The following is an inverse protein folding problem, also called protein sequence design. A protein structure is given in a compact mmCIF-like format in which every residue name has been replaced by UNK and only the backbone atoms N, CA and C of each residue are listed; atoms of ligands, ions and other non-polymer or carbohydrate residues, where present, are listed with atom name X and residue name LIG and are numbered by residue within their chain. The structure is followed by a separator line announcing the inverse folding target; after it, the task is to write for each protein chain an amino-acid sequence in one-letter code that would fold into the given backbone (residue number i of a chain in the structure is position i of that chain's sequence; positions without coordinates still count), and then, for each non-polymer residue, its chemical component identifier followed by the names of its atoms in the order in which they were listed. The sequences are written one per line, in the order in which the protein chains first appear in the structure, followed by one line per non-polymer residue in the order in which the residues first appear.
data_IF_220155871519
#
_entry.id   IF_220155871519
#
_cell.length_a   1.000
_cell.length_b   1.000
_cell.length_c   1.000
_cell.angle_alpha   90.00
_cell.angle_beta   90.00
_cell.angle_gamma   90.00
#
_symmetry.space_group_name_H-M   'P 1'
#
loop_
_entity.id
_entity.type
_entity.pdbx_description
1 polymer ?
#
# COMPACT_ATOMS: atom_id res chain seq x y z
N UNK A 1 -16.42 -30.58 96.67
CA UNK A 1 -16.89 -30.16 95.43
C UNK A 1 -17.19 -28.46 94.68
N UNK A 2 -17.87 -28.20 95.75
CA UNK A 2 -18.76 -26.47 95.48
C UNK A 2 -17.19 -25.65 95.87
N UNK A 3 -16.45 -26.38 96.87
CA UNK A 3 -15.24 -24.78 97.13
C UNK A 3 -14.24 -25.08 95.67
N UNK A 4 -14.13 -26.04 94.43
CA UNK A 4 -13.47 -25.49 93.19
C UNK A 4 -14.07 -25.04 92.50
N UNK A 5 -15.76 -25.08 92.42
CA UNK A 5 -16.70 -24.26 91.63
C UNK A 5 -16.61 -22.82 92.28
N UNK A 6 -16.48 -22.81 93.64
CA UNK A 6 -16.05 -21.04 94.02
C UNK A 6 -14.82 -20.79 93.37
N UNK A 7 -13.86 -21.34 93.47
CA UNK A 7 -12.45 -21.27 93.31
C UNK A 7 -12.47 -20.74 91.51
N UNK A 8 -12.64 -21.86 90.76
CA UNK A 8 -13.09 -21.64 89.52
C UNK A 8 -13.54 -20.29 89.13
N UNK A 9 -15.08 -19.70 89.90
CA UNK A 9 -15.77 -18.18 89.75
C UNK A 9 -14.82 -17.21 89.92
N UNK A 10 -14.35 -17.35 91.41
CA UNK A 10 -13.16 -16.10 91.75
C UNK A 10 -11.98 -16.13 90.15
N UNK A 11 -11.51 -16.78 89.94
CA UNK A 11 -10.43 -16.39 88.89
C UNK A 11 -11.05 -16.82 87.61
N UNK A 12 -12.16 -17.34 87.21
CA UNK A 12 -12.88 -16.72 85.40
C UNK A 12 -13.17 -14.87 85.75
N UNK A 13 -13.71 -14.75 86.98
CA UNK A 13 -14.32 -13.17 87.07
C UNK A 13 -13.19 -12.02 87.05
N UNK A 14 -11.88 -12.70 87.78
CA UNK A 14 -10.83 -11.72 87.01
C UNK A 14 -10.00 -12.23 85.98
N UNK A 15 -10.56 -12.66 85.30
CA UNK A 15 -9.93 -13.40 84.19
C UNK A 15 -11.05 -12.63 83.08
N UNK A 16 -12.28 -12.23 83.07
CA UNK A 16 -12.72 -11.49 82.85
C UNK A 16 -12.28 -10.07 81.57
N UNK A 17 -12.11 -9.35 82.97
CA UNK A 17 -11.82 -8.03 82.47
C UNK A 17 -10.16 -8.11 81.81
N UNK A 18 -9.36 -8.71 82.04
CA UNK A 18 -7.75 -9.32 81.53
C UNK A 18 -8.10 -9.24 79.55
N UNK A 19 -9.42 -10.38 79.72
CA UNK A 19 -9.91 -11.06 78.11
C UNK A 19 -10.35 -9.86 77.56
N UNK A 20 -11.49 -9.25 77.88
CA UNK A 20 -11.84 -7.79 77.30
C UNK A 20 -10.99 -6.93 76.87
N UNK A 21 -9.78 -6.96 77.53
CA UNK A 21 -8.33 -5.43 77.69
C UNK A 21 -7.90 -6.06 76.40
N UNK A 22 -7.56 -7.94 76.48
CA UNK A 22 -6.84 -8.12 75.31
C UNK A 22 -7.28 -8.17 73.84
N UNK A 23 -9.03 -8.18 74.15
CA UNK A 23 -9.57 -7.78 72.55
C UNK A 23 -9.87 -7.07 72.42
N UNK A 24 -9.88 -5.65 73.37
CA UNK A 24 -9.80 -4.53 72.88
C UNK A 24 -8.15 -4.12 72.46
N UNK A 25 -7.13 -4.77 72.78
CA UNK A 25 -5.94 -4.09 72.43
C UNK A 25 -5.50 -4.57 71.08
N UNK A 26 -6.23 -6.15 70.72
CA UNK A 26 -5.86 -6.76 69.17
C UNK A 26 -7.05 -6.33 68.33
N UNK A 27 -8.21 -5.30 68.56
CA UNK A 27 -8.89 -4.37 67.83
C UNK A 27 -8.14 -3.01 67.64
N UNK A 28 -7.63 -2.58 68.36
CA UNK A 28 -6.78 -1.17 68.92
C UNK A 28 -5.32 -1.46 67.44
N UNK A 29 -4.72 -2.72 67.64
CA UNK A 29 -3.68 -2.90 67.06
C UNK A 29 -4.13 -3.46 66.03
N UNK A 30 -5.05 -3.95 65.46
CA UNK A 30 -5.22 -4.45 64.17
C UNK A 30 -5.28 -3.39 63.08
N UNK A 31 -6.65 -2.25 63.97
CA UNK A 31 -6.75 -0.96 63.24
C UNK A 31 -6.00 -0.10 63.17
N UNK A 32 -4.80 0.14 64.11
CA UNK A 32 -3.94 1.13 63.78
C UNK A 32 -2.52 0.41 63.44
N UNK A 33 -1.74 -0.53 63.67
CA UNK A 33 -0.81 -0.72 62.91
C UNK A 33 -0.78 -1.80 62.13
N UNK A 34 -1.61 -2.63 62.14
CA UNK A 34 -1.69 -3.88 60.76
C UNK A 34 -1.97 -3.23 59.72
N UNK A 35 -3.22 -2.27 59.59
CA UNK A 35 -3.92 -1.96 58.56
C UNK A 35 -3.52 -1.13 57.87
N UNK A 36 -2.77 -0.11 58.86
CA UNK A 36 -1.34 0.76 57.95
C UNK A 36 -0.65 0.32 57.08
N UNK A 37 0.16 -0.94 58.00
CA UNK A 37 1.45 -1.54 57.48
C UNK A 37 0.96 -2.20 56.11
N UNK A 38 -0.04 -3.10 56.20
CA UNK A 38 -0.49 -3.74 54.80
C UNK A 38 -0.61 -2.55 53.76
N UNK A 39 -1.17 -1.22 53.91
CA UNK A 39 -1.61 -0.26 52.96
C UNK A 39 -0.10 0.22 52.02
N UNK A 40 0.90 0.79 53.51
CA UNK A 40 2.67 0.78 52.79
C UNK A 40 2.89 -0.36 51.93
N UNK A 41 2.69 -1.54 52.42
CA UNK A 41 3.18 -2.80 51.49
C UNK A 41 2.77 -2.83 49.90
N UNK A 42 1.30 -2.58 50.18
CA UNK A 42 0.88 -2.88 48.97
C UNK A 42 0.79 -1.43 48.20
N UNK A 43 0.80 -0.30 48.56
CA UNK A 43 1.61 0.99 48.03
C UNK A 43 3.13 0.69 47.45
N UNK A 44 3.61 -0.22 47.87
CA UNK A 44 5.15 0.13 47.62
C UNK A 44 5.56 -1.03 46.39
N UNK A 45 4.99 -2.50 46.99
CA UNK A 45 4.02 -3.33 45.42
C UNK A 45 3.47 -2.99 44.39
N UNK A 46 2.72 -1.68 44.22
CA UNK A 46 2.14 -1.23 43.28
C UNK A 46 3.01 0.08 42.55
N UNK A 47 3.49 0.98 43.54
CA UNK A 47 4.60 1.27 42.54
C UNK A 47 5.69 0.36 42.40
N UNK A 48 6.42 -0.29 42.12
CA UNK A 48 7.19 -1.40 41.56
C UNK A 48 6.48 -2.16 40.72
N UNK A 49 5.93 -3.00 41.12
CA UNK A 49 5.30 -3.77 39.92
C UNK A 49 4.26 -3.54 39.22
N UNK A 50 3.59 -1.97 39.56
CA UNK A 50 3.12 -1.39 37.91
C UNK A 50 3.79 -0.48 37.35
N UNK A 51 5.13 -0.30 37.83
CA UNK A 51 6.09 0.39 37.05
C UNK A 51 6.24 -0.46 35.83
N UNK A 52 7.26 -1.36 35.91
CA UNK A 52 7.30 -2.98 35.25
C UNK A 52 6.37 -3.21 34.65
N UNK A 53 4.95 -3.20 34.70
CA UNK A 53 3.63 -3.45 34.07
C UNK A 53 3.56 -2.25 32.76
N UNK A 54 2.95 -0.79 33.75
CA UNK A 54 3.35 -0.13 32.63
C UNK A 54 4.41 0.27 31.48
N UNK A 55 5.86 0.23 31.89
CA UNK A 55 6.75 0.00 31.51
C UNK A 55 6.70 -0.62 29.76
N UNK A 56 6.44 -2.55 30.41
CA UNK A 56 5.79 -3.41 28.94
C UNK A 56 4.37 -3.07 28.34
N UNK A 57 3.88 -2.16 28.91
CA UNK A 57 2.50 -1.70 28.27
C UNK A 57 2.74 -0.31 27.32
N UNK A 58 3.48 0.28 27.80
CA UNK A 58 4.20 1.24 26.77
C UNK A 58 4.96 0.32 25.69
N UNK A 59 6.27 -0.22 26.00
CA UNK A 59 6.83 -0.35 25.40
C UNK A 59 6.09 -1.66 23.75
N UNK A 60 4.92 -2.07 24.23
CA UNK A 60 4.61 -2.53 23.50
C UNK A 60 3.25 -1.95 22.55
N UNK A 61 2.78 -0.78 23.06
CA UNK A 61 2.36 0.46 22.24
C UNK A 61 2.97 1.02 21.27
N UNK A 62 4.16 0.91 21.82
CA UNK A 62 5.48 2.04 20.96
C UNK A 62 5.91 0.55 19.89
N UNK A 63 6.00 -0.51 19.89
CA UNK A 63 5.90 -1.97 18.80
C UNK A 63 4.32 -1.62 18.26
N UNK A 64 3.84 -1.98 19.07
CA UNK A 64 2.32 -1.64 17.41
C UNK A 64 2.58 -0.61 17.07
N UNK A 65 2.30 0.69 17.43
CA UNK A 65 2.73 2.20 16.54
C UNK A 65 4.01 1.84 15.60
N UNK A 66 4.95 0.84 15.54
CA UNK A 66 6.19 0.86 15.00
C UNK A 66 5.73 -0.21 13.65
N UNK A 67 5.23 -1.53 14.06
CA UNK A 67 4.61 -2.45 13.30
C UNK A 67 3.14 -1.68 12.35
N UNK A 68 2.54 -0.84 13.10
CA UNK A 68 1.75 0.07 11.91
C UNK A 68 2.18 0.75 10.84
N UNK A 69 3.34 1.74 11.18
CA UNK A 69 4.27 2.05 10.51
C UNK A 69 4.27 1.53 9.60
N UNK A 70 5.67 0.77 9.88
CA UNK A 70 6.20 -0.46 8.65
C UNK A 70 5.47 -0.82 7.50
N UNK A 71 4.17 -1.25 8.30
CA UNK A 71 3.48 -1.89 7.36
C UNK A 71 2.61 -1.09 6.61
N UNK A 72 2.16 0.48 7.10
CA UNK A 72 1.41 1.58 6.02
C UNK A 72 2.60 1.83 4.83
N UNK A 73 3.55 2.03 5.02
CA UNK A 73 5.35 2.19 4.25
C UNK A 73 5.32 1.24 3.44
N UNK A 74 5.82 -0.51 3.65
CA UNK A 74 5.25 -1.17 2.69
C UNK A 74 4.35 -1.13 1.74
N UNK A 75 3.37 -1.04 2.18
CA UNK A 75 2.11 -0.69 1.54
C UNK A 75 1.82 0.25 0.36
N UNK A 76 2.48 1.18 0.51
CA UNK A 76 2.38 2.78 -0.03
C UNK A 76 3.90 2.17 -0.65
N UNK A 77 4.35 1.74 -0.44
CA UNK A 77 6.06 1.43 -2.02
C UNK A 77 5.43 0.19 -2.44
N UNK A 78 4.64 -0.88 -2.40
CA UNK A 78 3.74 -2.03 -3.18
C UNK A 78 2.76 -1.26 -4.31
N UNK A 79 2.53 0.02 -3.49
CA UNK A 79 1.35 1.02 -4.50
C UNK A 79 2.22 1.61 -5.66
N UNK A 80 3.29 2.25 -5.00
CA UNK A 80 3.82 3.00 -6.52
C UNK A 80 4.45 2.12 -6.86
N UNK A 81 5.06 0.92 -7.23
CA UNK A 81 5.92 0.19 -7.78
C UNK A 81 4.80 -0.15 -9.04
N UNK A 82 3.03 -1.03 -8.47
CA UNK A 82 2.47 -1.04 -9.06
C UNK A 82 1.81 0.00 -9.81
N UNK A 83 1.45 1.11 -9.42
CA UNK A 83 1.53 2.05 -10.16
C UNK A 83 2.59 2.58 -11.01
N UNK A 84 3.78 2.80 -11.00
CA UNK A 84 4.93 2.70 -12.31
C UNK A 84 4.45 1.74 -13.32
N UNK A 85 4.48 0.35 -12.92
CA UNK A 85 4.62 -0.53 -13.48
C UNK A 85 3.50 -0.13 -14.63
N UNK A 86 2.21 -0.33 -14.26
CA UNK A 86 1.24 -0.09 -14.51
C UNK A 86 0.81 1.38 -15.78
N UNK A 87 1.60 2.17 -15.26
CA UNK A 87 2.00 3.39 -16.14
C UNK A 87 3.14 2.99 -17.54
N UNK A 88 4.37 2.18 -16.38
CA UNK A 88 5.42 2.15 -18.34
C UNK A 88 4.51 0.75 -19.02
N UNK A 89 3.70 0.24 -18.37
CA UNK A 89 2.95 -0.75 -19.41
C UNK A 89 1.78 -0.14 -20.27
N UNK A 90 1.16 1.16 -20.07
CA UNK A 90 0.01 1.72 -20.49
C UNK A 90 1.01 2.84 -21.79
N UNK A 91 1.58 2.99 -21.74
CA UNK A 91 3.31 4.19 -21.94
C UNK A 91 3.68 2.93 -22.95
N UNK A 92 3.89 2.12 -23.03
CA UNK A 92 4.81 1.28 -23.98
C UNK A 92 3.44 0.80 -25.00
N UNK A 93 2.38 0.04 -24.34
CA UNK A 93 1.13 0.10 -25.50
C UNK A 93 0.65 1.46 -25.98
N UNK A 94 0.89 1.72 -25.50
CA UNK A 94 0.27 3.39 -26.42
C UNK A 94 1.58 3.73 -28.01
N UNK A 95 2.69 3.58 -27.01
CA UNK A 95 3.60 4.16 -27.94
C UNK A 95 3.57 2.62 -29.34
N UNK A 96 3.48 1.44 -29.04
CA UNK A 96 3.32 0.34 -29.54
C UNK A 96 2.26 0.40 -30.85
N UNK A 97 0.88 1.07 -30.41
CA UNK A 97 -0.02 1.79 -31.11
C UNK A 97 0.32 2.60 -32.20
N UNK A 98 0.12 3.80 -31.38
CA UNK A 98 1.31 5.01 -32.01
C UNK A 98 2.23 4.24 -33.23
N UNK A 99 3.08 3.83 -33.07
CA UNK A 99 4.12 2.98 -34.17
C UNK A 99 3.58 2.20 -35.22
N UNK A 100 2.41 1.31 -34.94
CA UNK A 100 1.81 0.41 -35.69
C UNK A 100 0.81 1.54 -36.92
N UNK A 101 -0.03 2.41 -36.12
CA UNK A 101 -0.82 3.17 -36.51
C UNK A 101 0.16 3.97 -37.89
N UNK A 102 1.56 4.65 -37.33
CA UNK A 102 2.52 5.30 -38.77
C UNK A 102 2.57 4.93 -39.46
N UNK A 103 3.05 3.31 -39.39
CA UNK A 103 3.27 2.05 -39.83
C UNK A 103 2.28 1.73 -40.78
N UNK A 104 1.51 1.71 -40.53
CA UNK A 104 0.02 1.80 -41.52
C UNK A 104 -0.18 2.71 -42.75
N UNK A 105 -0.58 4.19 -41.95
CA UNK A 105 -0.87 5.16 -42.64
C UNK A 105 0.96 5.39 -44.10
N UNK A 106 1.82 4.58 -43.69
CA UNK A 106 2.97 5.28 -44.40
C UNK A 106 2.89 4.15 -45.44
N UNK A 107 2.22 2.75 -45.33
CA UNK A 107 2.18 1.35 -46.22
C UNK A 107 0.83 1.98 -47.20
N UNK A 108 -0.07 2.74 -46.54
CA UNK A 108 -1.38 3.33 -47.45
C UNK A 108 -0.73 4.24 -48.43
N UNK A 109 0.12 4.88 -47.76
CA UNK A 109 0.33 6.16 -48.96
C UNK A 109 1.52 6.05 -50.12
N UNK A 110 2.23 5.35 -49.30
CA UNK A 110 3.10 4.03 -50.40
C UNK A 110 2.44 3.63 -51.55
N UNK A 111 1.44 2.11 -51.07
CA UNK A 111 0.67 2.19 -51.99
C UNK A 111 -0.26 3.43 -53.28
N UNK A 112 -1.15 4.33 -52.25
CA UNK A 112 -1.84 5.41 -53.31
C UNK A 112 -0.39 5.83 -54.04
N UNK A 113 0.72 6.00 -53.67
CA UNK A 113 1.36 6.71 -54.60
C UNK A 113 1.69 5.67 -55.95
N UNK A 114 2.33 4.21 -55.50
CA UNK A 114 2.67 3.81 -56.77
C UNK A 114 1.36 3.38 -57.97
N UNK A 115 0.06 3.43 -57.16
CA UNK A 115 -0.90 3.22 -57.94
C UNK A 115 -1.34 4.67 -59.21
N UNK A 116 -0.86 6.25 -58.49
CA UNK A 116 -0.48 7.18 -58.75
C UNK A 116 0.50 7.02 -59.89
N UNK A 117 1.59 6.63 -59.72
CA UNK A 117 2.66 6.67 -60.64
C UNK A 117 2.28 5.40 -61.96
N UNK A 118 2.10 4.19 -61.54
CA UNK A 118 1.46 3.72 -62.48
C UNK A 118 0.15 4.35 -63.66
N UNK A 119 -1.05 4.93 -63.23
CA UNK A 119 -1.39 5.50 -63.82
C UNK A 119 -1.06 6.51 -64.75
N UNK A 120 -0.19 7.42 -64.24
CA UNK A 120 0.57 8.59 -65.02
C UNK A 120 1.48 8.00 -65.90
N UNK A 121 1.79 6.66 -65.59
CA UNK A 121 3.12 5.89 -66.21
C UNK A 121 2.01 5.68 -67.93
N UNK A 122 0.96 5.05 -67.78
CA UNK A 122 0.07 4.46 -68.57
C UNK A 122 -0.70 5.84 -69.45
N UNK A 123 -1.07 6.50 -68.97
CA UNK A 123 -1.38 8.17 -69.24
C UNK A 123 -0.51 8.61 -70.14
N UNK A 124 0.81 8.66 -69.90
CA UNK A 124 2.14 8.93 -70.62
C UNK A 124 2.41 8.34 -71.63
N UNK A 125 2.60 6.73 -71.34
CA UNK A 125 2.60 5.68 -72.99
C UNK A 125 1.70 5.96 -73.67
N UNK A 126 0.49 6.23 -73.69
CA UNK A 126 -0.83 6.72 -74.54
C UNK A 126 -0.51 7.74 -75.24
N UNK A 127 -0.51 9.23 -74.47
CA UNK A 127 0.00 10.61 -74.99
C UNK A 127 1.37 9.99 -76.00
N UNK A 128 2.60 9.33 -75.34
CA UNK A 128 3.20 8.93 -76.39
C UNK A 128 3.62 8.12 -77.72
N UNK A 129 2.29 7.18 -77.57
CA UNK A 129 2.05 6.95 -78.61
C UNK A 129 1.30 7.36 -79.67
N UNK A 130 0.39 8.71 -79.22
CA UNK A 130 -0.32 9.14 -79.95
C UNK A 130 0.83 10.28 -80.60
N UNK A 131 1.26 10.74 -80.19
CA UNK A 131 2.61 11.57 -80.25
C UNK A 131 3.43 10.92 -81.56
N UNK A 132 3.99 9.87 -81.67
CA UNK A 132 5.15 9.27 -82.45
C UNK A 132 3.73 8.92 -83.56
N UNK A 133 2.43 8.41 -83.56
CA UNK A 133 2.21 8.06 -84.86
C UNK A 133 1.68 9.22 -85.47
N UNK A 134 1.21 10.79 -84.65
CA UNK A 134 1.31 11.84 -85.73
C UNK A 134 2.86 12.35 -86.14
N UNK A 135 3.99 11.77 -85.59
CA UNK A 135 4.97 12.27 -86.05
C UNK A 135 5.58 11.63 -87.30
N UNK A 136 5.01 10.37 -87.79
CA UNK A 136 5.14 8.92 -88.72
C UNK A 136 4.79 9.58 -89.21
N UNK A 137 3.42 10.12 -89.53
CA UNK A 137 2.40 10.74 -90.55
C UNK A 137 3.01 11.62 -91.51
N UNK A 138 3.50 12.59 -89.87
CA UNK A 138 4.26 13.82 -91.05
C UNK A 138 5.43 13.57 -91.77
N UNK A 139 6.04 12.82 -90.91
CA UNK A 139 7.55 12.19 -91.76
C UNK A 139 7.06 11.66 -93.35
N UNK A 140 6.03 10.33 -93.13
CA UNK A 140 5.69 9.94 -94.52
C UNK A 140 4.97 10.84 -95.63
N UNK A 141 4.49 11.79 -94.78
CA UNK A 141 3.83 13.25 -95.72
C UNK A 141 5.08 14.13 -96.67
N UNK A 142 6.29 14.36 -95.86
CA UNK A 142 7.19 14.99 -96.08
C UNK A 142 7.74 13.65 -97.19
N UNK A 143 8.46 13.06 -97.13
CA UNK A 143 9.01 11.75 -97.91
C UNK A 143 8.30 11.66 -99.32
N UNK A 144 6.94 11.71 -99.03
CA UNK A 144 6.17 11.32 -100.54
C UNK A 144 5.89 12.71 -100.94
N UNK A 145 5.94 13.96 -100.69
CA UNK A 145 6.19 14.79 -101.31
C UNK A 145 7.49 15.76 -101.70
N UNK A 146 8.58 14.87 -101.51
CA UNK A 146 9.27 15.04 -102.47
C UNK A 146 9.90 14.20 -103.06
N UNK A 147 8.98 13.44 -103.41
CA UNK A 147 9.59 12.29 -104.40
C UNK A 147 8.65 13.00 -105.92
N UNK A 148 7.80 14.06 -105.47
CA UNK A 148 7.28 14.57 -107.00
C UNK A 148 8.05 15.49 -107.54
N UNK A 149 8.93 16.25 -107.34
CA UNK A 149 9.76 16.28 -108.39
C UNK A 149 11.32 15.55 -108.93
#
# INVERSE_FOLDING_TARGET
MEQILHALQGILVRALPTFFLVIALHWFLKKVLFEPLDRVMEERRRRTDGVLESCEAALERARAKLREYEDSLRQAQAEIFDQQEAERKQMAARQAAALAEARQRARERVEAARARIAAEAAQAGEALRAQASALAETITKMVLAGRTQ
#
